data_IF_998741355124
#
_entry.id   IF_998741355124
#
_cell.length_a   1.000
_cell.length_b   1.000
_cell.length_c   1.000
_cell.angle_alpha   90.00
_cell.angle_beta   90.00
_cell.angle_gamma   90.00
#
_symmetry.space_group_name_H-M   'P 1'
#
loop_
_entity.id
_entity.type
_entity.pdbx_description
1 polymer ?
#
# COMPACT_ATOMS: atom_id res chain seq x y z
N UNK A 1 -0.89 5.05 -25.63
CA UNK A 1 -0.88 5.31 -23.74
C UNK A 1 -1.94 4.61 -23.16
N UNK A 2 -1.24 3.89 -21.77
CA UNK A 2 -2.34 3.07 -20.62
C UNK A 2 -2.69 4.72 -20.20
N UNK A 3 -4.16 4.52 -20.17
CA UNK A 3 -5.26 5.17 -19.79
C UNK A 3 -4.83 4.54 -18.34
N UNK A 4 -5.05 4.93 -17.40
CA UNK A 4 -5.39 4.55 -15.87
C UNK A 4 -6.94 5.03 -15.96
N UNK A 5 -7.40 3.55 -15.74
CA UNK A 5 -9.26 3.08 -15.38
C UNK A 5 -9.44 3.90 -14.24
N UNK A 6 -8.97 3.85 -13.42
CA UNK A 6 -8.96 4.55 -12.21
C UNK A 6 -8.33 5.74 -11.65
N UNK A 7 -8.39 6.91 -12.86
CA UNK A 7 -7.40 8.24 -12.08
C UNK A 7 -8.27 8.98 -11.73
N UNK A 8 -9.68 9.27 -11.77
CA UNK A 8 -10.45 9.91 -10.92
C UNK A 8 -10.50 9.12 -9.50
N UNK A 9 -10.89 8.18 -9.34
CA UNK A 9 -10.85 7.33 -8.01
C UNK A 9 -9.48 7.32 -7.04
N UNK A 10 -8.41 6.95 -7.92
CA UNK A 10 -7.31 7.41 -7.42
C UNK A 10 -7.07 9.40 -6.97
N UNK A 11 -7.18 9.78 -7.58
CA UNK A 11 -7.45 11.04 -7.15
C UNK A 11 -8.18 11.40 -6.10
N UNK A 12 -9.30 10.74 -6.02
CA UNK A 12 -10.31 10.96 -4.35
C UNK A 12 -9.28 11.00 -3.36
N UNK A 13 -8.83 9.40 -3.73
CA UNK A 13 -7.70 8.78 -2.27
C UNK A 13 -6.49 10.11 -2.16
N UNK A 14 -6.05 10.60 -3.19
CA UNK A 14 -4.89 11.33 -3.08
C UNK A 14 -5.73 12.92 -2.33
N UNK A 15 -6.92 13.23 -2.57
CA UNK A 15 -7.01 14.60 -1.81
C UNK A 15 -7.62 13.93 -0.36
N UNK A 16 -8.22 12.97 -0.09
CA UNK A 16 -8.26 12.49 0.98
C UNK A 16 -6.82 12.37 2.32
N UNK A 17 -6.04 11.67 1.10
CA UNK A 17 -4.31 12.09 1.44
C UNK A 17 -3.86 13.04 1.91
N UNK A 18 -4.13 14.36 1.49
CA UNK A 18 -3.70 15.59 1.72
C UNK A 18 -4.78 16.35 2.37
N UNK A 19 -5.81 16.24 2.72
CA UNK A 19 -6.57 16.23 4.20
C UNK A 19 -5.56 15.87 5.25
N UNK A 20 -5.45 14.44 5.44
CA UNK A 20 -4.49 14.32 6.90
C UNK A 20 -3.42 14.56 6.92
N UNK A 21 -2.74 14.98 5.22
CA UNK A 21 -1.40 15.57 5.52
C UNK A 21 -1.69 16.75 6.18
N UNK A 22 -2.78 17.53 6.26
CA UNK A 22 -3.14 19.00 6.78
C UNK A 22 -3.57 18.63 8.03
N UNK A 23 -3.54 17.44 8.53
CA UNK A 23 -3.57 17.56 9.94
C UNK A 23 -2.16 16.93 10.62
N UNK A 24 -1.43 17.84 11.66
CA UNK A 24 -0.49 17.99 12.11
C UNK A 24 0.11 16.56 12.80
N UNK A 25 -0.88 15.77 13.27
CA UNK A 25 -0.58 15.07 14.25
C UNK A 25 -0.74 13.77 13.11
N UNK A 26 -1.48 13.29 12.07
CA UNK A 26 -1.37 12.49 10.82
C UNK A 26 -0.49 12.93 9.87
N UNK A 27 -0.18 13.87 9.86
CA UNK A 27 1.21 14.24 8.69
C UNK A 27 2.48 13.82 9.51
N UNK A 28 2.61 13.66 11.04
CA UNK A 28 3.62 13.69 11.50
C UNK A 28 3.57 12.17 11.58
N UNK A 29 2.57 11.15 11.98
CA UNK A 29 2.24 9.76 11.91
C UNK A 29 3.07 9.07 10.30
N UNK A 30 2.66 9.89 9.15
CA UNK A 30 2.53 9.24 7.55
C UNK A 30 3.86 9.89 7.34
N UNK A 31 4.56 10.82 7.68
CA UNK A 31 5.83 11.10 7.38
C UNK A 31 6.81 10.36 8.06
N UNK A 32 6.85 9.44 9.32
CA UNK A 32 7.52 8.56 9.79
C UNK A 32 7.77 7.22 9.57
N UNK A 33 6.75 6.95 8.33
CA UNK A 33 6.62 5.43 7.05
C UNK A 33 8.26 5.19 6.46
N UNK A 34 8.16 4.19 6.54
CA UNK A 34 9.55 3.89 5.66
C UNK A 34 9.63 4.52 4.01
N UNK A 35 11.06 4.77 4.07
CA UNK A 35 11.45 5.70 2.41
C UNK A 35 11.82 4.49 1.29
N UNK A 36 11.24 5.75 0.46
CA UNK A 36 12.33 5.51 -0.91
C UNK A 36 14.02 4.97 -0.24
N UNK A 37 14.71 4.32 -1.66
CA UNK A 37 16.00 4.39 -1.13
C UNK A 37 16.90 5.63 -1.29
N UNK A 38 16.02 6.84 -2.07
CA UNK A 38 16.06 8.57 -1.60
C UNK A 38 16.26 8.81 -0.75
N UNK A 39 14.96 8.81 0.49
CA UNK A 39 15.12 9.10 1.69
C UNK A 39 13.82 9.97 1.97
N UNK A 40 12.95 9.68 0.39
CA UNK A 40 11.83 10.37 0.39
C UNK A 40 10.47 9.16 0.64
N UNK A 41 9.26 9.88 1.54
CA UNK A 41 8.14 9.09 1.87
C UNK A 41 6.91 9.00 0.90
N UNK A 42 7.33 8.05 -0.12
CA UNK A 42 6.10 8.00 -1.42
C UNK A 42 5.21 7.29 -0.96
N UNK A 43 3.58 8.12 -1.61
CA UNK A 43 2.44 7.31 -1.33
C UNK A 43 2.50 6.79 -2.60
N UNK A 44 1.54 5.56 -2.63
CA UNK A 44 0.52 5.27 -3.84
C UNK A 44 -0.44 5.26 -3.50
N UNK A 45 -1.60 6.04 -4.26
CA UNK A 45 -2.70 6.06 -4.61
C UNK A 45 -3.17 4.39 -4.92
N UNK A 46 -3.88 3.24 -4.43
CA UNK A 46 -4.42 2.31 -4.61
C UNK A 46 -5.55 2.11 -4.75
N UNK A 47 -6.50 1.17 -5.24
CA UNK A 47 -7.79 0.46 -5.47
C UNK A 47 -7.75 -0.45 -4.91
N UNK A 48 -9.49 -0.69 -4.55
CA UNK A 48 -9.36 -1.93 -3.42
C UNK A 48 -8.98 -2.88 -4.85
N UNK A 49 -9.46 -3.27 -5.93
CA UNK A 49 -9.41 -4.27 -7.17
C UNK A 49 -7.69 -3.81 -7.41
N UNK A 50 -6.72 -3.42 -7.20
CA UNK A 50 -5.55 -3.46 -7.51
C UNK A 50 -5.08 -4.39 -6.93
N UNK A 51 -3.86 -5.43 -8.18
CA UNK A 51 -3.73 -6.53 -7.55
C UNK A 51 -2.23 -6.51 -6.63
N UNK A 52 -1.60 -7.26 -6.00
CA UNK A 52 -0.14 -7.68 -5.71
C UNK A 52 1.02 -7.45 -6.76
N UNK A 53 0.37 -7.97 -7.95
CA UNK A 53 0.95 -7.65 -9.56
C UNK A 53 1.44 -6.52 -9.47
N UNK A 54 0.11 -5.46 -9.40
CA UNK A 54 0.23 -4.02 -10.16
C UNK A 54 0.54 -3.55 -9.09
N UNK A 55 0.84 -3.46 -7.43
CA UNK A 55 1.83 -2.94 -6.41
C UNK A 55 3.17 -2.96 -6.42
N UNK A 56 3.09 -4.54 -6.94
CA UNK A 56 5.27 -4.95 -7.15
C UNK A 56 5.54 -3.88 -7.90
N UNK A 57 4.96 -3.74 -9.65
CA UNK A 57 5.40 -3.00 -10.62
C UNK A 57 5.63 -1.46 -10.25
N UNK A 58 4.87 -1.05 -8.95
CA UNK A 58 5.41 0.54 -8.82
C UNK A 58 6.98 0.67 -7.84
N UNK A 59 7.25 -0.38 -7.21
CA UNK A 59 8.67 -0.38 -6.53
C UNK A 59 9.83 -0.45 -7.55
N UNK A 60 11.06 0.02 -7.20
CA UNK A 60 12.07 -0.35 -7.76
C UNK A 60 12.73 -1.29 -6.70
N UNK A 61 14.01 -2.05 -6.81
CA UNK A 61 14.71 -2.55 -6.41
C UNK A 61 15.32 -2.08 -4.85
N UNK A 62 15.06 -2.84 -3.32
CA UNK A 62 15.06 -1.98 -2.39
C UNK A 62 14.17 -0.74 -2.02
N UNK A 63 13.62 -0.44 -2.67
CA UNK A 63 12.43 0.57 -2.52
C UNK A 63 11.15 0.09 -1.15
N UNK A 64 10.46 1.13 -0.38
CA UNK A 64 9.62 1.02 0.80
C UNK A 64 8.38 1.69 -0.40
N UNK A 65 7.31 0.66 -0.59
CA UNK A 65 5.89 1.77 -1.09
C UNK A 65 5.42 1.77 -0.32
N UNK A 66 4.58 2.84 0.09
CA UNK A 66 3.79 3.31 1.34
C UNK A 66 1.95 3.35 0.60
N UNK A 67 1.73 2.09 0.62
CA UNK A 67 0.29 1.90 0.20
C UNK A 67 -0.88 3.08 0.90
N UNK A 68 -1.60 3.67 -0.25
CA UNK A 68 -2.71 4.41 0.17
C UNK A 68 -4.28 3.79 -0.47
N UNK A 69 -5.21 3.48 0.82
CA UNK A 69 -6.45 2.84 0.19
C UNK A 69 -7.94 3.56 0.38
N UNK A 70 -8.47 4.12 0.34
CA UNK A 70 -9.84 4.79 0.62
C UNK A 70 -11.04 3.87 1.13
N UNK A 71 -10.99 3.18 2.68
CA UNK A 71 -11.73 2.69 3.06
C UNK A 71 -13.32 2.87 3.10
N UNK A 72 -13.72 3.98 3.85
CA UNK A 72 -14.66 4.69 4.27
C UNK A 72 -14.66 5.93 3.59
N UNK A 73 -15.90 6.85 3.91
CA UNK A 73 -15.75 8.33 3.73
C UNK A 73 -14.99 9.01 4.67
N UNK A 74 -13.71 9.79 3.57
CA UNK A 74 -13.18 10.45 4.45
C UNK A 74 -12.24 9.91 5.47
N UNK A 75 -11.59 8.60 5.13
CA UNK A 75 -10.90 7.41 5.86
C UNK A 75 -10.09 6.85 5.03
N UNK A 76 -8.77 6.72 4.98
CA UNK A 76 -7.70 5.91 4.48
C UNK A 76 -6.90 5.23 4.99
N UNK A 77 -6.92 4.47 4.71
CA UNK A 77 -5.83 2.93 5.15
C UNK A 77 -4.58 2.61 4.58
N UNK A 78 -3.42 3.03 5.14
CA UNK A 78 -2.05 3.07 5.01
C UNK A 78 -1.00 1.73 5.40
N UNK A 79 -0.99 0.84 4.36
CA UNK A 79 0.13 -0.06 4.44
C UNK A 79 1.58 -0.27 3.50
N UNK A 80 2.39 -0.69 4.45
CA UNK A 80 4.13 -0.38 3.34
C UNK A 80 4.62 -1.59 3.15
N UNK A 81 4.55 -1.98 1.59
CA UNK A 81 5.18 -2.74 1.56
C UNK A 81 7.08 -2.60 1.23
N UNK A 82 7.77 -3.05 1.50
CA UNK A 82 8.81 -3.37 1.16
C UNK A 82 9.42 -4.10 0.05
N UNK A 83 9.83 -3.81 -1.50
CA UNK A 83 9.95 -4.36 -2.60
C UNK A 83 11.24 -5.74 -1.76
N UNK A 84 11.98 -5.65 -1.01
CA UNK A 84 12.80 -6.89 -0.29
C UNK A 84 12.21 -7.98 0.40
N UNK A 85 10.70 -7.54 1.33
CA UNK A 85 9.94 -8.75 2.19
C UNK A 85 8.95 -8.67 1.40
N UNK A 86 8.20 -8.17 0.32
CA UNK A 86 6.91 -8.27 -0.47
C UNK A 86 7.10 -8.68 -1.58
N UNK A 87 7.02 -9.97 -2.27
CA UNK A 87 7.56 -10.60 -3.15
C UNK A 87 5.97 -11.83 -3.27
N UNK A 88 4.73 -11.38 -4.40
CA UNK A 88 3.99 -11.82 -4.87
C UNK A 88 4.63 -13.40 -5.52
N UNK A 89 3.64 -14.29 -5.29
CA UNK A 89 4.16 -15.88 -5.92
C UNK A 89 5.33 -16.67 -5.62
N UNK A 90 5.51 -15.93 -4.14
CA UNK A 90 6.97 -16.88 -3.77
C UNK A 90 6.82 -18.17 -3.46
N UNK A 91 8.45 -19.00 -3.76
CA UNK A 91 7.59 -19.93 -3.37
C UNK A 91 7.84 -21.06 -2.68
N UNK A 92 7.71 -20.61 -1.38
CA UNK A 92 7.30 -20.34 0.06
C UNK A 92 6.68 -19.94 0.80
N UNK A 93 5.43 -19.57 0.09
CA UNK A 93 3.93 -19.72 0.81
C UNK A 93 3.70 -18.01 0.17
N UNK A 94 4.44 -17.40 -0.58
CA UNK A 94 3.55 -15.78 -1.02
C UNK A 94 2.01 -15.93 -1.48
N UNK A 95 1.41 -14.68 -1.11
CA UNK A 95 0.34 -14.71 -1.86
C UNK A 95 -0.11 -14.65 -3.36
N UNK A 96 -0.98 -15.06 -4.51
CA UNK A 96 -1.27 -15.57 -5.67
C UNK A 96 -0.42 -13.35 -5.95
N UNK A 97 -0.04 -13.84 -6.96
CA UNK A 97 -0.10 -12.24 -7.62
C UNK A 97 -1.50 -11.48 -7.98
N UNK A 98 -2.51 -12.25 -8.50
CA UNK A 98 -3.67 -11.88 -8.43
C UNK A 98 -4.65 -11.31 -7.60
N UNK A 99 -3.89 -11.19 -6.15
CA UNK A 99 -4.55 -10.94 -4.95
C UNK A 99 -4.94 -9.75 -4.93
N UNK A 100 -5.96 -9.27 -4.75
CA UNK A 100 -6.50 -7.81 -4.30
C UNK A 100 -6.04 -7.38 -3.05
N UNK A 101 -6.04 -5.76 -3.06
CA UNK A 101 -5.65 -5.13 -2.07
C UNK A 101 -6.52 -5.24 -1.21
N UNK A 102 -8.25 -5.41 -1.58
CA UNK A 102 -9.36 -5.70 -0.86
C UNK A 102 -9.23 -6.86 0.02
N UNK A 103 -8.34 -8.05 -0.66
CA UNK A 103 -8.52 -9.50 0.02
C UNK A 103 -7.64 -9.44 1.18
N UNK A 104 -6.19 -8.50 1.16
CA UNK A 104 -5.13 -7.81 1.76
C UNK A 104 -5.62 -7.39 3.19
N UNK A 105 -6.58 -6.56 2.82
CA UNK A 105 -7.17 -5.49 3.98
C UNK A 105 -7.91 -6.67 4.50
N UNK A 106 -8.49 -7.48 4.33
CA UNK A 106 -9.47 -8.39 5.15
C UNK A 106 -8.84 -9.57 5.82
N UNK A 107 -7.78 -9.88 5.61
CA UNK A 107 -6.27 -10.65 5.84
C UNK A 107 -5.80 -9.68 7.64
N UNK A 108 -5.60 -8.94 7.15
CA UNK A 108 -4.95 -7.74 8.09
C UNK A 108 -6.28 -7.40 9.36
N UNK A 109 -7.73 -7.27 9.15
CA UNK A 109 -8.15 -7.66 9.54
C UNK A 109 -9.08 -9.10 10.21
N UNK A 110 -8.08 -9.90 10.37
CA UNK A 110 -8.71 -11.14 10.73
C UNK A 110 -7.51 -11.22 11.88
N UNK A 111 -8.73 -12.01 12.48
CA UNK A 111 -7.99 -12.43 14.44
C UNK A 111 -6.73 -13.64 13.53
N UNK A 112 -5.57 -12.70 13.42
CA UNK A 112 -4.05 -13.29 13.11
C UNK A 112 -4.01 -15.10 14.17
N UNK A 113 -4.83 -16.12 13.31
CA UNK A 113 -4.31 -17.17 13.62
C UNK A 113 -3.08 -17.62 12.33
N UNK A 114 -2.56 -17.05 11.82
CA UNK A 114 -0.31 -17.67 12.12
C UNK A 114 0.35 -16.27 11.78
N UNK A 115 1.50 -15.99 12.39
CA UNK A 115 2.47 -15.33 12.29
C UNK A 115 2.71 -15.21 10.30
N UNK A 116 2.73 -14.15 10.05
CA UNK A 116 3.62 -14.13 8.62
C UNK A 116 4.86 -13.37 9.35
N UNK A 117 6.28 -14.34 8.97
CA UNK A 117 7.05 -14.28 9.82
C UNK A 117 7.73 -13.29 8.98
N UNK A 118 7.91 -11.94 9.72
CA UNK A 118 9.11 -11.09 9.67
C UNK A 118 10.19 -11.71 10.29
N UNK A 119 11.06 -11.85 8.99
CA UNK A 119 12.21 -12.65 9.14
C UNK A 119 13.18 -11.58 9.06
N UNK A 120 13.97 -11.62 10.60
CA UNK A 120 14.80 -10.86 10.79
C UNK A 120 16.65 -10.39 9.82
#
# INVERSE_FOLDING_TARGET
>A
MCQDEHLWERQHVAERLSAALGDPAQATNLAARRTTALGDVVFVCAMPTDTLDWVFEQMQPGDALNMVVSVADNMIWVSTFSHDEFRPDRADGGLPVTTTIAEIMQLDNAPLHAPLHVAA
#
